data_IF_220337596967
#
_entry.id   IF_220337596967
#
_cell.length_a   1.000
_cell.length_b   1.000
_cell.length_c   1.000
_cell.angle_alpha   90.00
_cell.angle_beta   90.00
_cell.angle_gamma   90.00
#
_symmetry.space_group_name_H-M   'P 1'
#
loop_
_entity.id
_entity.type
_entity.pdbx_description
1 polymer ?
#
# COMPACT_ATOMS: atom_id res chain seq x y z
N UNK A 1 -2.44 1.11 22.36
CA UNK A 1 -1.16 0.90 21.61
C UNK A 1 -0.83 1.07 19.66
N UNK A 2 -0.37 2.14 20.02
CA UNK A 2 0.29 2.81 18.42
C UNK A 2 0.49 1.68 17.25
N UNK A 3 0.36 1.59 16.08
CA UNK A 3 1.01 0.69 15.04
C UNK A 3 2.52 1.15 15.09
N UNK A 4 3.14 2.44 15.56
CA UNK A 4 4.32 2.75 15.68
C UNK A 4 5.39 2.07 16.58
N UNK A 5 4.35 1.74 17.81
CA UNK A 5 4.99 0.91 18.59
C UNK A 5 5.35 -0.26 18.66
N UNK A 6 4.52 -1.46 17.99
CA UNK A 6 4.27 -2.75 17.24
C UNK A 6 5.36 -2.62 16.40
N UNK A 7 5.30 -1.83 15.54
CA UNK A 7 6.25 -1.84 14.43
C UNK A 7 7.40 -1.63 14.50
N UNK A 8 8.21 -0.49 15.32
CA UNK A 8 9.33 -0.39 15.96
C UNK A 8 9.70 -1.79 17.27
N UNK A 9 9.24 -2.34 17.92
CA UNK A 9 9.37 -3.22 18.52
C UNK A 9 10.11 -4.31 17.66
N UNK A 10 9.21 -4.78 16.67
CA UNK A 10 9.13 -6.18 15.63
C UNK A 10 10.17 -5.56 14.58
N UNK A 11 10.75 -4.46 14.46
CA UNK A 11 12.22 -4.06 13.74
C UNK A 11 11.87 -4.72 12.20
N UNK A 12 10.78 -5.66 11.84
CA UNK A 12 10.73 -6.57 10.44
C UNK A 12 9.21 -5.86 10.22
N UNK A 13 9.46 -6.16 8.66
CA UNK A 13 8.35 -6.02 7.94
C UNK A 13 6.90 -7.20 8.23
N UNK A 14 5.52 -6.47 7.75
CA UNK A 14 4.67 -7.64 8.40
C UNK A 14 4.03 -7.88 6.77
N UNK A 15 3.63 -9.33 6.86
CA UNK A 15 3.10 -10.10 5.96
C UNK A 15 1.63 -9.90 5.75
N UNK A 16 0.96 -9.26 4.84
CA UNK A 16 -0.06 -9.33 4.65
C UNK A 16 -0.65 -9.92 3.61
N UNK A 17 -1.72 -10.79 3.65
CA UNK A 17 -2.13 -11.12 2.78
C UNK A 17 -3.86 -11.19 2.39
N UNK A 18 -4.75 -11.83 1.18
CA UNK A 18 -6.24 -11.72 1.10
C UNK A 18 -7.21 -10.71 1.54
N UNK A 19 -6.63 -9.87 1.22
CA UNK A 19 -7.41 -8.76 2.03
C UNK A 19 -7.87 -7.87 0.14
N UNK A 20 -8.77 -6.98 0.52
CA UNK A 20 -9.07 -5.79 -0.47
C UNK A 20 -8.92 -4.36 0.15
N UNK A 21 -8.80 -3.51 -0.85
CA UNK A 21 -8.09 -2.47 -0.87
C UNK A 21 -9.16 -1.57 -2.28
N UNK A 22 -8.43 -0.40 -1.80
CA UNK A 22 -9.87 0.87 -2.74
C UNK A 22 -7.86 1.51 -3.24
N UNK A 23 -7.69 1.41 -4.26
CA UNK A 23 -6.68 2.20 -5.17
C UNK A 23 -6.49 3.54 -5.05
N UNK A 24 -6.05 4.68 -4.78
CA UNK A 24 -6.06 5.72 -5.28
C UNK A 24 -4.65 6.29 -5.52
N UNK A 25 -4.91 7.30 -6.81
CA UNK A 25 -3.59 7.93 -7.26
C UNK A 25 -3.42 9.70 -7.11
N UNK A 26 -2.51 9.98 -6.73
CA UNK A 26 -2.12 11.42 -7.04
C UNK A 26 -0.72 11.53 -7.31
N UNK A 27 -0.71 12.90 -8.08
CA UNK A 27 0.68 13.12 -8.79
C UNK A 27 1.63 14.12 -7.73
N UNK A 28 2.53 13.48 -7.81
CA UNK A 28 3.53 14.41 -6.79
C UNK A 28 4.48 14.60 -7.46
N UNK A 29 5.31 16.52 -7.35
CA UNK A 29 5.70 17.11 -8.16
C UNK A 29 7.37 16.62 -7.86
N UNK A 30 8.01 16.29 -9.01
CA UNK A 30 9.43 16.20 -8.57
C UNK A 30 10.23 16.91 -8.94
N UNK A 31 11.59 17.34 -8.23
CA UNK A 31 12.46 18.17 -8.87
C UNK A 31 12.57 18.89 -10.14
N UNK A 32 12.54 17.05 -11.09
CA UNK A 32 13.31 17.74 -12.38
C UNK A 32 11.87 18.34 -13.38
N UNK A 33 10.91 18.35 -12.78
CA UNK A 33 9.75 18.98 -13.87
C UNK A 33 8.80 17.75 -14.11
N UNK A 34 9.03 16.47 -14.08
CA UNK A 34 8.37 15.14 -14.00
C UNK A 34 7.74 15.24 -13.03
N UNK A 35 6.17 14.58 -13.33
CA UNK A 35 5.10 14.09 -12.27
C UNK A 35 5.44 12.84 -11.78
N UNK A 36 6.06 12.54 -10.28
CA UNK A 36 5.65 10.59 -10.53
C UNK A 36 4.22 10.76 -10.16
N UNK A 37 3.18 9.58 -10.69
CA UNK A 37 2.22 9.13 -9.98
C UNK A 37 2.62 7.88 -8.62
N UNK A 38 2.14 8.33 -7.76
CA UNK A 38 1.78 7.91 -6.79
C UNK A 38 0.98 7.01 -6.05
N UNK A 39 0.67 5.74 -6.08
CA UNK A 39 -0.36 5.04 -6.07
C UNK A 39 -0.16 4.84 -4.33
N UNK A 40 -2.00 5.25 -3.74
CA UNK A 40 -2.03 4.66 -1.93
C UNK A 40 -3.65 4.33 -1.91
N UNK A 41 -3.97 3.97 -0.63
CA UNK A 41 -5.13 3.67 -0.01
C UNK A 41 -5.15 4.41 1.02
N UNK A 42 -6.60 4.87 1.09
CA UNK A 42 -7.12 5.53 2.86
C UNK A 42 -7.77 4.60 3.47
N UNK A 43 -7.61 5.12 5.22
CA UNK A 43 -8.05 3.78 5.88
C UNK A 43 -7.85 2.20 6.00
N UNK A 44 -6.73 2.32 6.04
CA UNK A 44 -6.15 0.93 5.40
C UNK A 44 -6.46 -0.02 7.12
N UNK A 45 -7.05 -0.92 6.87
CA UNK A 45 -7.33 -1.99 7.74
C UNK A 45 -7.12 -3.13 7.70
N UNK A 46 -6.42 -3.66 8.45
CA UNK A 46 -5.89 -4.93 8.85
C UNK A 46 -5.81 -5.75 10.18
N UNK A 47 -5.54 -6.79 10.13
CA UNK A 47 -5.53 -7.53 11.25
C UNK A 47 -4.22 -7.79 11.69
N UNK A 48 -3.68 -8.03 12.93
CA UNK A 48 -2.20 -7.95 13.07
C UNK A 48 -2.52 -9.05 14.74
N UNK A 49 -1.74 -10.13 15.12
CA UNK A 49 -1.67 -10.58 16.13
C UNK A 49 -2.50 -10.49 16.55
N UNK A 50 -4.03 -10.87 16.40
CA UNK A 50 -5.57 -10.82 17.04
C UNK A 50 -5.82 -9.12 17.22
N UNK A 51 -5.27 -7.82 16.95
CA UNK A 51 -5.66 -6.91 17.47
C UNK A 51 -6.17 -5.99 15.31
N UNK A 52 -7.07 -4.69 15.39
CA UNK A 52 -7.17 -4.41 14.32
C UNK A 52 -6.83 -3.05 14.34
N UNK A 53 -6.11 -2.55 13.33
CA UNK A 53 -5.35 -1.37 13.06
C UNK A 53 -5.82 -1.21 11.47
N UNK A 54 -6.25 0.42 11.69
CA UNK A 54 -6.14 1.30 10.70
C UNK A 54 -5.21 2.20 10.41
N UNK A 55 -4.85 2.21 8.80
CA UNK A 55 -3.57 3.61 9.31
C UNK A 55 -4.41 4.33 8.25
N UNK A 56 -4.17 5.58 8.35
CA UNK A 56 -5.05 7.00 7.50
C UNK A 56 -4.58 6.69 6.20
N UNK A 57 -3.48 6.79 5.67
CA UNK A 57 -2.56 6.47 4.32
C UNK A 57 -2.01 5.26 4.48
N UNK A 58 -1.50 4.87 3.37
CA UNK A 58 -0.32 3.72 3.25
C UNK A 58 -0.43 4.25 1.44
N UNK A 59 1.26 4.35 1.47
CA UNK A 59 1.50 4.29 0.09
C UNK A 59 1.68 2.70 -0.47
N UNK A 60 0.89 2.19 -1.59
CA UNK A 60 1.38 1.08 -2.59
C UNK A 60 2.65 1.60 -3.52
N UNK A 61 2.89 -0.13 -3.53
CA UNK A 61 4.24 -0.48 -4.55
C UNK A 61 3.80 -1.33 -4.90
N UNK A 62 4.13 -1.93 -6.47
CA UNK A 62 4.07 -2.96 -7.05
C UNK A 62 5.24 -3.63 -7.43
N UNK A 63 5.49 -4.71 -7.41
CA UNK A 63 6.78 -5.30 -7.35
C UNK A 63 7.23 -5.68 -8.68
N UNK A 64 6.18 -6.10 -9.65
CA UNK A 64 6.08 -6.36 -10.55
C UNK A 64 4.78 -6.18 -11.61
N UNK A 65 4.71 -4.57 -11.76
CA UNK A 65 4.37 -3.96 -12.88
C UNK A 65 4.93 -3.05 -13.16
N UNK A 66 5.36 -3.23 -14.65
CA UNK A 66 6.24 -2.10 -15.41
C UNK A 66 6.19 -1.34 -14.92
N UNK A 67 7.28 -0.26 -14.75
CA UNK A 67 6.98 0.64 -14.68
C UNK A 67 6.59 1.49 -15.69
N UNK A 68 6.97 1.53 -16.98
CA UNK A 68 6.33 2.02 -17.97
C UNK A 68 5.31 1.35 -18.46
N UNK A 69 4.25 0.66 -17.75
CA UNK A 69 2.91 0.70 -18.20
C UNK A 69 2.05 0.02 -16.85
N UNK A 70 1.61 1.15 -15.97
CA UNK A 70 0.87 0.93 -14.86
C UNK A 70 -0.61 0.80 -15.18
N UNK A 71 -0.65 1.43 -15.99
CA UNK A 71 -2.05 2.08 -16.37
C UNK A 71 -3.16 0.81 -17.10
N UNK A 72 -2.60 -0.36 -17.54
CA UNK A 72 -3.25 -1.28 -17.95
C UNK A 72 -3.77 -1.87 -17.18
N UNK A 73 -3.21 -1.98 -16.02
CA UNK A 73 -4.01 -2.76 -14.60
C UNK A 73 -4.74 -2.96 -13.86
N UNK A 74 -4.24 -1.20 -13.49
CA UNK A 74 -5.30 -0.70 -12.32
C UNK A 74 -5.70 0.72 -12.55
N UNK A 75 -7.62 1.12 -12.68
CA UNK A 75 -7.50 2.01 -12.62
C UNK A 75 -7.66 2.89 -10.69
N UNK A 76 -7.62 3.80 -10.77
CA UNK A 76 -8.14 4.81 -9.48
C UNK A 76 -9.52 4.26 -9.03
N UNK A 77 -9.51 4.54 -7.78
CA UNK A 77 -10.35 4.11 -7.33
C UNK A 77 -11.08 2.60 -7.46
N UNK A 78 -10.34 1.98 -8.41
CA UNK A 78 -10.26 0.29 -8.38
C UNK A 78 -10.49 -0.34 -7.05
N UNK A 79 -11.44 -1.24 -6.97
CA UNK A 79 -11.18 -2.85 -5.48
C UNK A 79 -10.11 -3.59 -6.44
N UNK A 80 -8.81 -3.55 -5.93
CA UNK A 80 -8.42 -4.90 -5.74
C UNK A 80 -8.13 -5.68 -4.91
N UNK A 81 -7.72 -7.10 -4.62
CA UNK A 81 -7.88 -8.08 -4.49
C UNK A 81 -6.08 -8.53 -3.38
N UNK A 82 -5.89 -7.99 -2.55
CA UNK A 82 -3.78 -8.65 -2.47
C UNK A 82 -4.29 -9.77 -2.20
N UNK A 83 -3.17 -10.55 -2.66
CA UNK A 83 -2.88 -11.78 -2.34
C UNK A 83 -1.76 -11.69 -2.03
N UNK A 84 -0.55 -11.19 -1.88
CA UNK A 84 0.84 -10.83 -1.26
C UNK A 84 0.98 -9.78 -1.06
N UNK A 85 1.30 -9.44 -0.12
CA UNK A 85 1.87 -8.11 0.03
C UNK A 85 3.15 -7.95 1.47
N UNK A 86 3.78 -7.15 1.78
CA UNK A 86 4.36 -6.71 2.69
C UNK A 86 4.43 -5.22 2.81
N UNK A 87 3.74 -4.73 4.54
CA UNK A 87 3.34 -3.53 4.75
C UNK A 87 4.94 -3.20 5.71
N UNK A 88 5.61 -2.21 5.39
CA UNK A 88 6.77 -1.50 5.80
C UNK A 88 6.47 0.10 6.43
N UNK A 89 7.43 0.10 7.34
CA UNK A 89 7.09 1.85 7.59
C UNK A 89 8.64 2.02 7.28
N UNK A 90 8.51 3.39 6.18
CA UNK A 90 9.57 4.17 5.60
C UNK A 90 10.39 4.49 6.94
N UNK A 91 12.00 4.05 6.80
CA UNK A 91 12.55 4.77 7.95
C UNK A 91 13.08 5.87 7.85
N UNK A 92 12.70 7.06 6.76
CA UNK A 92 12.79 8.39 6.99
C UNK A 92 11.81 9.07 7.12
N UNK A 93 10.13 8.16 7.37
CA UNK A 93 9.71 9.37 7.62
C UNK A 93 8.34 8.65 8.54
N UNK A 94 8.30 9.45 9.64
CA UNK A 94 7.38 9.07 10.79
C UNK A 94 6.08 8.60 10.87
N UNK A 95 5.80 8.97 9.72
CA UNK A 95 4.30 8.56 9.17
C UNK A 95 3.91 7.61 8.12
N UNK A 96 4.85 7.32 7.22
CA UNK A 96 4.77 6.79 5.98
C UNK A 96 4.77 5.26 6.14
N UNK A 97 3.79 4.48 5.53
CA UNK A 97 3.43 3.07 5.18
C UNK A 97 3.90 2.97 4.07
N UNK A 98 4.62 1.64 3.74
CA UNK A 98 4.17 1.07 2.48
C UNK A 98 4.04 -0.08 2.41
N UNK A 99 3.25 -0.36 1.45
CA UNK A 99 2.33 -2.03 0.98
C UNK A 99 3.06 -1.99 -0.55
N UNK A 100 4.03 -2.82 -0.23
CA UNK A 100 4.74 -3.58 -1.22
C UNK A 100 3.95 -4.91 -1.85
N UNK A 101 2.96 -4.65 -2.81
CA UNK A 101 1.94 -6.05 -3.19
C UNK A 101 2.75 -6.47 -4.06
N UNK A 102 3.06 -7.96 -3.92
CA UNK A 102 3.51 -8.81 -4.78
C UNK A 102 2.56 -9.62 -5.70
N UNK A 103 1.45 -9.70 -5.43
CA UNK A 103 0.18 -10.24 -6.02
C UNK A 103 -0.71 -9.60 -5.54
N UNK A 104 -1.91 -9.48 -6.83
CA UNK A 104 -3.07 -8.91 -6.32
C UNK A 104 -4.01 -9.70 -7.22
N UNK A 105 -5.01 -9.79 -7.67
CA UNK A 105 -5.74 -9.88 -8.64
C UNK A 105 -7.00 -8.89 -8.17
N UNK A 106 -8.02 -8.73 -9.82
CA UNK A 106 -9.24 -7.74 -9.73
C UNK A 106 -10.41 -8.40 -8.70
N UNK A 107 -11.06 -7.44 -7.90
CA UNK A 107 -11.97 -8.09 -7.04
C UNK A 107 -13.14 -8.14 -8.10
N UNK A 108 -13.64 -9.15 -8.78
CA UNK A 108 -14.75 -9.07 -9.79
C UNK A 108 -15.54 -7.84 -9.28
N UNK A 109 -16.12 -7.33 -10.70
CA UNK A 109 -17.55 -6.54 -10.56
C UNK A 109 -18.41 -7.18 -10.07
N UNK A 110 -19.54 -6.93 -8.97
CA UNK A 110 -20.72 -7.57 -8.49
C UNK A 110 -21.80 -7.22 -9.61
#
# INVERSE_FOLDING_TARGET
MNFKEIYNKLKKPILLNNFNIEIKNRYIPQKNKNKKREWFCENFQFNFENKDYCLLEVIIKFDHIDEDNPEFFLQPEQIIQIVKSKLEMEEYSENKYILTVYKFRQAAEK
#
